data_IF_748796734740
#
_entry.id   IF_748796734740
#
_cell.length_a   1.000
_cell.length_b   1.000
_cell.length_c   1.000
_cell.angle_alpha   90.00
_cell.angle_beta   90.00
_cell.angle_gamma   90.00
#
_symmetry.space_group_name_H-M   'P 1'
#
loop_
_entity.id
_entity.type
_entity.pdbx_description
1 polymer ?
#
# COMPACT_ATOMS: atom_id res chain seq x y z
N UNK A 1 54.49 -60.78 26.59
CA UNK A 1 54.68 -59.25 25.81
C UNK A 1 53.26 -59.61 25.10
N UNK A 2 52.07 -58.60 25.97
CA UNK A 2 51.10 -58.60 25.37
C UNK A 2 50.32 -57.21 25.72
N UNK A 3 51.07 -56.52 24.41
CA UNK A 3 50.65 -55.14 23.95
C UNK A 3 49.52 -55.34 22.54
N UNK A 4 48.84 -54.64 23.06
CA UNK A 4 47.98 -53.93 21.68
C UNK A 4 47.21 -54.59 20.98
N UNK A 5 45.97 -55.15 20.97
CA UNK A 5 44.92 -55.48 20.20
C UNK A 5 43.32 -54.50 20.82
N UNK A 6 43.89 -53.69 21.65
CA UNK A 6 42.77 -52.20 21.71
C UNK A 6 42.94 -51.34 21.17
N UNK A 7 43.31 -51.31 20.32
CA UNK A 7 44.30 -49.95 19.46
C UNK A 7 43.49 -49.92 18.25
N UNK A 8 42.65 -50.92 17.55
CA UNK A 8 42.25 -50.96 16.49
C UNK A 8 40.76 -50.93 16.17
N UNK A 9 40.30 -51.37 17.67
CA UNK A 9 38.48 -51.26 17.62
C UNK A 9 38.23 -49.75 18.07
N UNK A 10 39.06 -49.09 18.80
CA UNK A 10 39.04 -47.80 19.28
C UNK A 10 38.56 -46.44 18.01
N UNK A 11 39.79 -47.46 16.92
CA UNK A 11 39.98 -46.36 15.77
C UNK A 11 38.51 -46.60 14.88
N UNK A 12 37.84 -47.75 14.73
CA UNK A 12 36.79 -48.23 14.04
C UNK A 12 35.70 -47.22 14.56
N UNK A 13 35.77 -47.36 15.79
CA UNK A 13 34.42 -46.56 16.71
C UNK A 13 34.68 -44.74 16.37
N UNK A 14 35.77 -44.38 16.75
CA UNK A 14 36.14 -43.12 15.98
C UNK A 14 35.75 -42.81 14.58
N UNK A 15 35.70 -43.06 13.72
CA UNK A 15 35.47 -43.33 12.46
C UNK A 15 33.94 -43.40 11.91
N UNK A 16 33.23 -44.32 12.81
CA UNK A 16 31.83 -44.26 12.70
C UNK A 16 31.13 -42.89 13.42
N UNK A 17 31.69 -42.05 14.41
CA UNK A 17 31.47 -40.85 15.17
C UNK A 17 31.71 -39.61 14.00
N UNK A 18 32.19 -39.40 12.69
CA UNK A 18 32.51 -38.67 11.84
C UNK A 18 31.91 -39.08 10.59
N UNK A 19 31.07 -39.80 10.28
CA UNK A 19 29.77 -40.07 9.10
C UNK A 19 28.60 -39.29 9.16
N UNK A 20 28.07 -38.78 10.76
CA UNK A 20 26.95 -38.10 10.89
C UNK A 20 27.11 -36.75 11.03
N UNK A 21 27.66 -35.86 10.13
CA UNK A 21 27.64 -34.59 10.05
C UNK A 21 27.33 -34.22 8.40
N UNK A 22 26.36 -34.54 7.96
CA UNK A 22 25.50 -33.68 6.91
C UNK A 22 24.03 -34.36 6.26
N UNK A 23 23.17 -34.75 7.61
CA UNK A 23 22.04 -34.63 6.97
C UNK A 23 21.70 -32.89 7.48
N UNK A 24 22.14 -31.85 7.01
CA UNK A 24 21.48 -30.80 6.79
C UNK A 24 19.80 -31.01 6.52
N UNK A 25 19.11 -30.87 7.86
CA UNK A 25 17.86 -30.57 7.80
C UNK A 25 18.16 -29.51 7.28
N UNK A 26 17.73 -29.28 5.63
CA UNK A 26 17.22 -28.18 5.02
C UNK A 26 15.70 -27.53 5.84
N UNK A 27 15.67 -27.44 7.55
CA UNK A 27 13.93 -26.63 7.57
C UNK A 27 14.40 -25.51 6.88
N UNK A 28 13.13 -26.18 5.60
CA UNK A 28 12.84 -25.31 4.84
C UNK A 28 11.83 -24.69 5.86
N UNK A 29 12.08 -23.09 6.81
CA UNK A 29 11.50 -22.73 7.50
C UNK A 29 10.67 -21.90 5.91
N UNK A 30 9.72 -22.91 5.14
CA UNK A 30 8.68 -21.81 5.28
C UNK A 30 8.83 -20.72 5.76
N UNK A 31 9.27 -19.88 5.35
CA UNK A 31 8.48 -18.38 4.75
C UNK A 31 7.28 -18.63 4.71
N UNK A 32 6.47 -19.02 5.13
CA UNK A 32 5.22 -17.83 5.55
C UNK A 32 5.66 -16.87 5.75
N UNK A 33 6.04 -16.10 4.48
CA UNK A 33 5.34 -14.79 4.26
C UNK A 33 4.20 -14.65 4.95
N UNK A 34 4.17 -13.90 6.16
CA UNK A 34 3.10 -13.73 6.70
C UNK A 34 1.77 -13.28 5.49
N UNK A 35 1.03 -14.02 5.55
CA UNK A 35 0.06 -13.60 4.11
C UNK A 35 -0.55 -12.02 4.54
N UNK A 36 0.24 -11.21 3.68
CA UNK A 36 0.78 -9.79 4.25
C UNK A 36 -0.70 -9.61 4.70
N UNK A 37 -1.14 -9.07 5.84
CA UNK A 37 -2.61 -9.12 6.39
C UNK A 37 -3.28 -8.35 5.31
N UNK A 38 -4.49 -8.12 5.36
CA UNK A 38 -5.22 -6.75 4.70
C UNK A 38 -4.87 -6.03 5.85
N UNK A 39 -4.81 -4.92 5.38
CA UNK A 39 -4.63 -3.22 6.03
C UNK A 39 -6.20 -2.40 5.59
N UNK A 40 -6.70 -1.83 6.86
CA UNK A 40 -7.87 -1.24 6.04
C UNK A 40 -7.27 0.53 6.16
N UNK A 41 -7.73 0.86 4.92
CA UNK A 41 -7.09 2.24 4.06
C UNK A 41 -8.48 3.47 4.55
N UNK A 42 -8.14 4.21 5.12
CA UNK A 42 -9.26 5.70 4.66
C UNK A 42 -9.09 6.58 3.50
N UNK A 43 -9.67 6.61 2.43
CA UNK A 43 -9.03 7.43 1.49
C UNK A 43 -9.99 8.92 1.81
N UNK A 44 -8.90 9.78 2.36
CA UNK A 44 -10.20 11.15 2.20
C UNK A 44 -10.46 12.16 1.30
N UNK A 45 -11.25 12.26 0.42
CA UNK A 45 -11.17 12.89 -0.98
C UNK A 45 -11.78 14.25 -0.64
N UNK A 46 -11.36 15.72 -0.94
CA UNK A 46 -11.89 16.63 -1.15
C UNK A 46 -12.31 17.11 -2.54
N UNK A 47 -13.49 17.64 -2.97
CA UNK A 47 -14.05 18.05 -4.62
C UNK A 47 -13.96 19.37 -4.03
N UNK A 48 -14.10 20.08 -5.02
CA UNK A 48 -13.26 21.64 -5.29
C UNK A 48 -14.95 22.47 -5.24
N UNK A 49 -14.87 23.91 -4.99
CA UNK A 49 -16.24 24.62 -4.54
C UNK A 49 -16.34 24.94 -6.07
N UNK A 50 -15.50 24.43 -7.11
CA UNK A 50 -16.14 25.36 -8.64
C UNK A 50 -17.62 24.73 -8.85
N UNK A 51 -18.23 25.59 -9.67
CA UNK A 51 -19.79 25.24 -10.57
C UNK A 51 -19.27 23.87 -11.13
N UNK A 52 -20.03 22.38 -11.20
CA UNK A 52 -19.76 22.00 -12.23
C UNK A 52 -18.45 21.05 -11.60
N UNK A 53 -17.96 21.15 -10.63
CA UNK A 53 -16.58 20.24 -10.04
C UNK A 53 -16.69 18.94 -9.73
N UNK A 54 -18.41 18.91 -9.38
CA UNK A 54 -18.94 17.54 -8.73
C UNK A 54 -18.90 15.98 -10.14
N UNK A 55 -19.23 15.28 -9.92
CA UNK A 55 -19.22 14.52 -10.47
C UNK A 55 -19.91 12.47 -10.44
N UNK A 56 -20.76 12.35 -10.98
CA UNK A 56 -21.26 10.85 -10.39
C UNK A 56 -20.69 9.90 -11.28
N UNK A 57 -19.62 9.80 -12.01
CA UNK A 57 -18.94 8.86 -13.10
C UNK A 57 -18.04 7.93 -11.79
N UNK A 58 -17.53 6.49 -12.61
CA UNK A 58 -16.62 5.39 -11.63
C UNK A 58 -15.24 6.16 -11.27
N UNK A 59 -14.62 6.38 -10.19
CA UNK A 59 -13.47 7.08 -10.10
C UNK A 59 -12.78 5.77 -9.67
N UNK A 60 -11.54 5.48 -10.46
CA UNK A 60 -10.78 4.41 -9.89
C UNK A 60 -9.78 4.61 -8.54
N UNK A 61 -8.93 4.64 -7.90
CA UNK A 61 -7.84 4.69 -7.62
C UNK A 61 -6.88 4.14 -7.48
N UNK A 62 -5.48 4.69 -7.30
CA UNK A 62 -4.25 3.56 -7.30
C UNK A 62 -3.32 4.56 -6.62
N UNK A 63 -2.58 3.50 -5.37
CA UNK A 63 -1.62 4.47 -4.48
C UNK A 63 -0.88 3.35 -4.36
N UNK A 64 0.50 3.71 -3.85
CA UNK A 64 1.38 2.99 -2.81
C UNK A 64 2.51 3.54 -2.24
N UNK A 65 4.01 2.57 -2.26
CA UNK A 65 4.58 3.05 -1.22
C UNK A 65 5.75 2.95 -2.26
N UNK A 66 7.41 3.24 -1.61
CA UNK A 66 8.61 2.92 -2.42
C UNK A 66 9.07 1.40 -2.39
N UNK A 67 8.19 0.78 -1.75
CA UNK A 67 8.83 -1.03 -1.88
C UNK A 67 8.07 -1.35 -3.18
N UNK A 68 7.36 -0.92 -3.83
CA UNK A 68 6.50 -1.60 -5.05
C UNK A 68 5.21 -1.90 -4.80
N UNK A 69 4.76 -1.55 -3.74
CA UNK A 69 3.37 -1.90 -2.73
C UNK A 69 2.73 -1.30 -4.03
N UNK A 70 1.72 -1.28 -4.55
CA UNK A 70 0.83 -1.29 -5.84
C UNK A 70 -0.98 -1.69 -5.21
N UNK A 71 -1.55 -0.36 -4.86
CA UNK A 71 -2.78 -1.22 -4.68
C UNK A 71 -3.67 -0.05 -5.32
N UNK A 72 -4.43 -1.00 -6.31
CA UNK A 72 -5.50 -0.35 -7.33
C UNK A 72 -6.57 -0.61 -6.58
N UNK A 73 -7.47 -0.11 -6.10
CA UNK A 73 -9.23 -0.06 -6.26
C UNK A 73 -10.10 0.67 -7.41
N UNK A 74 -10.45 -0.42 -7.98
CA UNK A 74 -11.02 -0.39 -9.12
C UNK A 74 -12.29 1.07 -9.48
N UNK A 75 -12.80 0.64 -8.24
CA UNK A 75 -14.02 1.74 -7.97
C UNK A 75 -14.22 2.06 -6.03
N UNK A 76 -14.02 3.44 -6.02
CA UNK A 76 -14.70 4.17 -4.83
C UNK A 76 -15.34 3.71 -4.39
N UNK A 77 -16.24 2.98 -3.64
CA UNK A 77 -17.05 2.48 -3.13
C UNK A 77 -18.52 3.69 -2.53
N UNK A 78 -19.84 3.94 -3.08
CA UNK A 78 -20.30 4.82 -1.96
C UNK A 78 -20.51 4.40 -0.83
N UNK A 79 -19.57 3.02 0.35
CA UNK A 79 -20.35 3.26 1.58
C UNK A 79 -19.49 4.33 2.59
N UNK A 80 -20.39 5.62 2.63
CA UNK A 80 -19.93 6.50 3.13
C UNK A 80 -19.81 6.45 4.35
N UNK A 81 -18.09 7.52 4.87
CA UNK A 81 -17.94 7.42 6.10
C UNK A 81 -18.27 9.01 6.13
N UNK A 82 -18.64 9.27 6.79
CA UNK A 82 -18.54 10.72 7.41
C UNK A 82 -18.27 12.19 6.17
N UNK A 83 -19.46 12.95 5.63
CA UNK A 83 -19.21 14.19 5.03
C UNK A 83 -19.14 15.04 6.48
N UNK A 84 -17.67 15.54 6.73
CA UNK A 84 -17.57 16.75 7.29
C UNK A 84 -18.18 18.34 6.95
N UNK A 85 -18.54 18.44 7.24
CA UNK A 85 -19.00 20.10 7.78
C UNK A 85 -17.88 20.81 8.31
N UNK A 86 -16.93 21.77 7.36
CA UNK A 86 -16.00 22.66 8.24
C UNK A 86 -16.35 23.51 9.77
N UNK A 87 -17.60 24.07 9.45
CA UNK A 87 -18.01 24.72 10.12
C UNK A 87 -19.00 24.27 11.48
N UNK A 88 -19.52 22.30 11.36
CA UNK A 88 -20.34 21.86 12.21
C UNK A 88 -19.61 20.34 12.02
N UNK A 89 -18.46 19.69 12.55
CA UNK A 89 -18.24 18.19 12.49
C UNK A 89 -19.02 17.33 12.96
N UNK A 90 -20.05 17.30 13.77
CA UNK A 90 -21.05 16.81 14.66
C UNK A 90 -22.23 16.11 13.99
N UNK A 91 -22.30 16.67 12.31
CA UNK A 91 -23.68 15.97 11.46
C UNK A 91 -23.54 14.20 11.19
N UNK A 92 -24.16 13.90 12.68
CA UNK A 92 -25.09 12.14 12.43
C UNK A 92 -26.27 12.33 11.51
N UNK A 93 -25.81 12.18 9.77
CA UNK A 93 -26.96 12.25 9.29
C UNK A 93 -26.45 10.91 8.60
N UNK A 94 -27.01 9.49 8.71
CA UNK A 94 -26.99 8.25 8.35
C UNK A 94 -27.80 8.06 6.71
N UNK A 95 -28.18 9.21 6.11
CA UNK A 95 -28.09 9.52 4.99
C UNK A 95 -27.06 9.03 3.85
N UNK A 96 -27.60 8.34 3.13
CA UNK A 96 -26.59 7.85 1.65
C UNK A 96 -26.05 9.70 1.02
N UNK A 97 -25.75 10.24 0.70
CA UNK A 97 -25.13 11.12 0.25
C UNK A 97 -24.24 10.32 -1.28
N UNK A 98 -25.02 10.99 -2.10
CA UNK A 98 -24.04 10.63 -3.27
C UNK A 98 -22.53 11.16 -3.09
N UNK A 99 -21.19 10.58 -3.33
CA UNK A 99 -20.22 11.05 -3.31
C UNK A 99 -19.55 12.30 -4.19
N UNK A 100 -18.21 12.50 -4.39
CA UNK A 100 -17.25 13.81 -5.33
C UNK A 100 -18.71 14.94 -5.51
N UNK A 101 -19.53 15.30 -5.11
CA UNK A 101 -20.50 16.58 -4.77
C UNK A 101 -19.10 17.72 -5.10
N UNK A 102 -19.92 19.01 -5.27
CA UNK A 102 -19.29 19.94 -5.32
C UNK A 102 -19.08 20.41 -3.89
N UNK A 103 -17.95 21.07 -3.37
CA UNK A 103 -17.24 21.54 -1.87
C UNK A 103 -18.00 20.45 -1.03
N UNK A 104 -17.66 18.95 -1.18
CA UNK A 104 -17.64 18.16 -0.33
C UNK A 104 -16.11 17.40 0.04
N UNK A 105 -16.06 16.72 1.03
CA UNK A 105 -15.44 15.89 1.62
C UNK A 105 -16.21 14.67 1.34
N UNK A 106 -15.61 13.77 0.90
CA UNK A 106 -15.87 12.18 1.34
C UNK A 106 -14.71 11.24 1.64
N UNK A 107 -15.02 10.41 2.87
CA UNK A 107 -14.21 9.27 3.55
C UNK A 107 -14.21 8.00 2.74
N UNK A 108 -14.01 7.51 2.28
CA UNK A 108 -13.62 5.63 1.68
C UNK A 108 -12.99 4.76 2.89
N UNK A 109 -13.43 3.88 3.36
CA UNK A 109 -12.67 2.70 3.71
C UNK A 109 -12.51 1.59 2.22
N UNK A 110 -11.27 1.55 2.55
CA UNK A 110 -10.58 0.48 1.28
C UNK A 110 -9.92 -0.80 2.26
N UNK A 111 -10.08 -2.11 1.68
CA UNK A 111 -9.29 -3.20 2.65
C UNK A 111 -8.72 -3.51 1.26
N UNK A 112 -7.00 -3.74 1.58
CA UNK A 112 -5.68 -3.99 0.62
C UNK A 112 -4.54 -4.62 1.45
N UNK A 113 -3.93 -5.20 0.66
CA UNK A 113 -2.40 -5.62 0.91
C UNK A 113 -1.96 -4.34 1.87
N UNK A 114 -0.95 -4.43 2.66
CA UNK A 114 -0.71 -3.79 3.96
C UNK A 114 0.52 -3.19 2.78
N UNK A 115 1.29 -1.60 3.31
CA UNK A 115 2.10 -0.68 2.71
C UNK A 115 3.15 -1.26 3.63
N UNK A 116 4.41 -1.38 3.39
CA UNK A 116 5.35 -1.50 4.56
C UNK A 116 6.23 -0.18 4.57
N UNK A 117 6.18 0.83 3.85
CA UNK A 117 6.67 2.17 3.90
C UNK A 117 5.49 3.61 3.74
N UNK A 118 5.51 4.82 3.81
CA UNK A 118 4.75 5.69 3.94
C UNK A 118 4.46 5.52 2.49
N UNK A 119 2.99 6.20 2.30
CA UNK A 119 2.40 6.22 1.42
C UNK A 119 2.90 7.52 0.47
N UNK A 120 4.01 7.42 -0.89
CA UNK A 120 3.88 8.46 -1.64
C UNK A 120 4.29 8.83 -3.12
N UNK A 121 2.71 7.81 -3.50
CA UNK A 121 2.09 8.14 -5.17
C UNK A 121 0.82 7.53 -4.80
N UNK A 122 -0.03 8.50 -5.67
CA UNK A 122 -1.41 8.23 -5.76
C UNK A 122 -1.73 8.53 -7.60
N UNK A 123 -2.86 7.89 -7.81
CA UNK A 123 -3.30 8.40 -9.10
C UNK A 123 -4.73 8.12 -9.00
N UNK A 124 -5.80 9.22 -9.72
CA UNK A 124 -6.79 9.05 -9.86
C UNK A 124 -7.45 8.68 -11.15
N UNK A 125 -8.05 7.79 -11.68
CA UNK A 125 -8.94 7.40 -13.12
C UNK A 125 -10.56 7.70 -12.91
N UNK A 126 -10.89 8.71 -14.10
CA UNK A 126 -12.23 9.04 -14.26
C UNK A 126 -12.55 8.53 -15.13
N UNK A 127 -13.56 7.63 -15.09
CA UNK A 127 -14.02 6.46 -16.20
C UNK A 127 -15.49 7.27 -16.62
N UNK A 128 -16.12 7.82 -17.28
CA UNK A 128 -17.34 7.93 -17.74
C UNK A 128 -17.24 9.51 -18.35
N UNK A 129 -18.34 10.35 -19.04
CA UNK A 129 -18.50 11.55 -19.51
C UNK A 129 -18.69 13.14 -18.78
N UNK A 130 -18.73 12.54 -17.43
CA UNK A 130 -18.50 14.12 -16.72
C UNK A 130 -16.99 14.68 -16.45
N UNK A 131 -16.85 15.99 -15.72
CA UNK A 131 -15.65 15.95 -16.10
C UNK A 131 -15.88 16.28 -13.57
N UNK A 132 -14.41 16.34 -13.48
CA UNK A 132 -14.52 16.10 -12.10
C UNK A 132 -13.03 16.93 -11.63
N UNK A 133 -13.16 18.04 -10.51
CA UNK A 133 -12.17 18.49 -9.98
C UNK A 133 -11.72 18.38 -8.66
N UNK A 134 -11.51 17.14 -8.47
CA UNK A 134 -10.93 16.96 -7.23
C UNK A 134 -10.01 18.36 -6.72
N UNK A 135 -10.24 18.17 -5.37
CA UNK A 135 -9.38 19.23 -4.16
C UNK A 135 -7.86 18.69 -3.89
N UNK A 136 -8.03 17.87 -3.33
CA UNK A 136 -7.11 17.13 -2.60
C UNK A 136 -7.80 15.17 -2.38
N UNK A 137 -6.46 14.60 -1.91
CA UNK A 137 -6.47 13.12 -1.53
C UNK A 137 -5.94 12.94 -0.46
N UNK A 138 -6.51 12.09 0.33
CA UNK A 138 -5.06 11.79 1.58
C UNK A 138 -5.70 10.19 2.07
N UNK A 139 -4.30 9.61 1.99
CA UNK A 139 -4.78 8.08 2.35
C UNK A 139 -3.97 7.92 3.71
N UNK A 140 -5.05 7.61 4.66
CA UNK A 140 -4.60 7.31 6.12
C UNK A 140 -4.90 5.31 6.33
N UNK A 141 -3.96 5.27 6.77
CA UNK A 141 -3.72 3.57 7.41
C UNK A 141 -4.51 3.49 8.59
N UNK A 142 -5.44 3.06 9.15
CA UNK A 142 -6.14 2.87 10.65
C UNK A 142 -5.30 2.36 11.57
N UNK A 143 -4.41 1.06 11.15
CA UNK A 143 -3.65 0.62 11.78
C UNK A 143 -2.07 1.48 12.23
N UNK A 144 -1.70 2.12 11.54
CA UNK A 144 -0.57 2.52 11.10
C UNK A 144 -0.24 3.73 10.65
N UNK A 145 -1.24 4.90 11.79
CA UNK A 145 -0.52 6.11 11.31
C UNK A 145 0.76 6.88 10.04
N UNK A 146 1.79 6.51 10.98
CA UNK A 146 3.27 6.92 10.76
C UNK A 146 3.43 6.43 8.83
N UNK A 147 2.36 5.25 8.28
CA UNK A 147 2.58 5.02 6.64
C UNK A 147 1.56 6.33 6.23
N UNK A 148 0.99 6.78 6.91
CA UNK A 148 -0.09 8.04 6.34
C UNK A 148 0.37 9.02 5.14
N UNK A 149 -0.28 9.29 3.80
CA UNK A 149 0.17 9.72 2.73
C UNK A 149 0.80 11.42 3.11
N UNK A 150 1.32 12.12 2.73
CA UNK A 150 0.94 13.87 2.15
C UNK A 150 0.11 13.75 1.57
N UNK A 151 -0.71 14.96 1.67
CA UNK A 151 -1.53 15.38 0.91
C UNK A 151 -1.43 15.53 -0.53
N UNK A 152 -2.33 14.92 -1.64
CA UNK A 152 -2.30 15.10 -2.74
C UNK A 152 -3.08 16.19 -3.13
N UNK A 153 -2.35 17.30 -4.27
CA UNK A 153 -3.16 18.42 -4.26
C UNK A 153 -3.87 18.39 -5.86
N UNK A 154 -4.99 18.38 -6.08
CA UNK A 154 -4.96 18.74 -7.29
C UNK A 154 -6.00 19.95 -7.69
N UNK A 155 -5.37 20.30 -8.85
CA UNK A 155 -5.76 22.57 -8.95
C UNK A 155 -6.77 21.68 -10.53
N UNK A 156 -6.36 20.72 -11.08
CA UNK A 156 -7.37 20.93 -12.60
C UNK A 156 -8.39 19.83 -12.14
N UNK A 157 -9.96 20.07 -13.36
CA UNK A 157 -10.46 18.95 -13.96
C UNK A 157 -8.88 17.44 -14.71
N UNK A 158 -9.92 16.47 -13.60
CA UNK A 158 -9.33 15.46 -14.16
C UNK A 158 -9.64 14.96 -15.68
N UNK A 159 -8.62 14.53 -16.42
CA UNK A 159 -8.21 13.51 -18.20
C UNK A 159 -9.73 12.93 -17.83
N UNK A 160 -10.34 12.64 -18.72
CA UNK A 160 -11.02 11.11 -18.32
C UNK A 160 -10.22 9.93 -19.02
N UNK A 161 -10.81 8.98 -18.58
CA UNK A 161 -9.96 7.36 -19.40
C UNK A 161 -8.96 7.21 -18.53
N UNK A 162 -8.16 8.14 -18.28
CA UNK A 162 -6.59 7.99 -17.92
C UNK A 162 -6.43 7.98 -16.49
N UNK A 163 -5.10 7.61 -16.36
CA UNK A 163 -4.71 7.67 -14.75
C UNK A 163 -4.16 9.11 -14.71
N UNK A 164 -4.00 9.11 -13.91
CA UNK A 164 -3.51 11.17 -13.52
C UNK A 164 -3.41 11.53 -11.93
N UNK A 165 -1.88 12.12 -11.66
CA UNK A 165 -1.46 11.98 -10.15
C UNK A 165 -0.26 11.97 -9.58
N UNK A 166 0.20 12.08 -8.48
CA UNK A 166 1.77 12.07 -8.46
C UNK A 166 2.71 11.13 -7.66
N UNK A 167 3.66 10.83 -8.13
CA UNK A 167 4.96 10.17 -7.62
C UNK A 167 5.78 11.21 -6.87
N UNK A 168 5.81 11.20 -5.39
CA UNK A 168 6.58 11.77 -4.32
C UNK A 168 7.51 10.43 -3.50
N UNK A 169 7.62 9.81 -4.43
CA UNK A 169 8.55 8.83 -3.66
C UNK A 169 9.72 9.43 -3.64
N UNK A 170 10.70 9.25 -2.85
CA UNK A 170 11.90 9.31 -3.06
C UNK A 170 12.65 8.70 -4.26
N UNK A 171 13.39 9.55 -5.01
CA UNK A 171 14.26 9.16 -6.37
C UNK A 171 15.26 9.96 -6.23
N UNK A 172 16.63 9.18 -6.73
CA UNK A 172 18.14 9.32 -6.90
C UNK A 172 18.16 9.89 -8.19
N UNK A 173 18.57 11.25 -8.66
CA UNK A 173 18.92 11.66 -9.91
C UNK A 173 20.27 11.16 -10.00
N UNK A 174 19.88 10.17 -10.94
CA UNK A 174 21.88 10.30 -11.55
C UNK A 174 21.75 10.78 -12.82
N UNK A 175 23.37 10.54 -13.48
CA UNK A 175 23.57 10.96 -14.91
C UNK A 175 22.50 10.22 -15.66
N UNK A 176 22.19 8.83 -15.59
CA UNK A 176 21.14 8.40 -16.55
C UNK A 176 19.73 8.23 -16.40
N UNK A 177 19.11 8.59 -15.64
CA UNK A 177 17.73 9.21 -15.41
C UNK A 177 17.44 8.83 -14.05
N UNK A 178 16.45 9.32 -13.40
CA UNK A 178 15.47 9.38 -12.09
C UNK A 178 15.51 7.87 -11.60
N UNK A 179 16.66 7.40 -10.89
CA UNK A 179 16.36 6.09 -10.20
C UNK A 179 15.69 5.93 -8.79
N UNK A 180 14.74 4.74 -8.88
CA UNK A 180 14.15 5.10 -7.60
C UNK A 180 14.42 4.00 -6.40
N UNK A 181 14.69 4.42 -5.61
CA UNK A 181 15.44 3.42 -4.70
C UNK A 181 14.51 2.23 -4.06
N UNK A 182 14.43 1.38 -5.10
CA UNK A 182 13.67 -0.04 -4.63
C UNK A 182 14.83 -0.62 -3.77
N UNK A 183 13.91 -0.99 -2.64
CA UNK A 183 14.03 -1.87 -1.50
C UNK A 183 14.08 -3.36 -1.91
N UNK A 184 15.70 -4.11 -2.41
CA UNK A 184 15.78 -5.22 -2.80
C UNK A 184 15.23 -6.04 -1.67
N UNK A 185 14.60 -6.81 -1.73
CA UNK A 185 14.01 -7.95 -0.60
C UNK A 185 15.15 -8.96 -0.95
N UNK A 186 15.56 -9.28 0.35
CA UNK A 186 16.97 -10.33 0.28
C UNK A 186 16.44 -11.77 0.46
#
# INVERSE_FOLDING_TARGET
>A
MVIRKGLFITLLLFLLSFAFDSQCLVFVRGELEPKQGNCSYVVTVETTCTKEAGTSDHISLRFGDSSTNDIVVNQLNMRHVRWVDPLDPNVLDDVPRKPFQPCSVDEFQVDAPCVDTTICYLYLKLTGSDDWSPGFVQVRVLDKPHLDSEYFYFIRYLPRHMWHGYDLCDTEVTPFGIKHKRKIIH
#
